data_IF_826907735339
#
_entry.id   IF_826907735339
#
_cell.length_a   1.000
_cell.length_b   1.000
_cell.length_c   1.000
_cell.angle_alpha   90.00
_cell.angle_beta   90.00
_cell.angle_gamma   90.00
#
_symmetry.space_group_name_H-M   'P 1'
#
loop_
_entity.id
_entity.type
_entity.pdbx_description
1 polymer ?
#
# COMPACT_ATOMS: atom_id res chain seq x y z
N UNK A 1 -7.91 5.28 1.08
CA UNK A 1 -8.04 4.63 2.52
C UNK A 1 -8.72 2.96 2.37
N UNK A 2 -8.53 2.05 2.99
CA UNK A 2 -9.59 1.14 2.84
C UNK A 2 -10.01 0.24 4.51
N UNK A 3 -10.82 0.40 4.79
CA UNK A 3 -11.45 -0.41 5.76
C UNK A 3 -11.14 -2.48 5.74
N UNK A 4 -10.62 -2.79 6.45
CA UNK A 4 -10.91 -4.52 6.71
C UNK A 4 -11.07 -4.27 8.19
N UNK A 5 -11.87 -5.52 8.34
CA UNK A 5 -12.74 -5.31 9.56
C UNK A 5 -12.80 -3.74 10.59
N UNK A 6 -12.15 -3.73 11.37
CA UNK A 6 -12.10 -3.25 12.56
C UNK A 6 -10.98 -2.28 12.54
N UNK A 7 -9.80 -2.18 11.19
CA UNK A 7 -9.04 -1.87 11.00
C UNK A 7 -8.77 -0.78 9.68
N UNK A 8 -8.40 0.46 9.76
CA UNK A 8 -8.61 1.41 8.96
C UNK A 8 -6.94 1.50 8.21
N UNK A 9 -6.85 1.25 7.18
CA UNK A 9 -5.53 1.63 6.23
C UNK A 9 -5.37 2.50 5.06
N UNK A 10 -4.12 3.02 5.73
CA UNK A 10 -4.19 4.95 5.15
C UNK A 10 -2.69 5.09 4.53
N UNK A 11 -2.66 5.67 3.48
CA UNK A 11 -1.76 6.40 3.19
C UNK A 11 -1.80 7.71 3.85
N UNK A 12 -0.23 8.11 3.86
CA UNK A 12 -0.04 9.76 5.08
C UNK A 12 1.44 9.99 5.05
N UNK A 13 1.60 11.22 4.84
CA UNK A 13 3.29 11.78 4.83
C UNK A 13 3.51 11.71 6.49
N UNK A 14 4.85 10.61 6.87
CA UNK A 14 5.33 10.63 7.97
C UNK A 14 6.30 12.15 7.76
N UNK A 15 6.54 12.00 9.61
CA UNK A 15 7.61 13.32 9.90
C UNK A 15 8.29 13.37 8.95
N UNK A 16 9.06 12.36 8.16
CA UNK A 16 9.96 12.83 7.21
C UNK A 16 9.68 13.54 5.64
N UNK A 17 8.18 14.05 5.42
CA UNK A 17 7.88 13.95 4.28
C UNK A 17 7.67 12.95 3.49
N UNK A 18 7.95 11.50 3.80
CA UNK A 18 8.20 10.26 3.09
C UNK A 18 6.58 9.72 2.76
N UNK A 19 6.07 9.39 1.82
CA UNK A 19 4.55 8.51 2.32
C UNK A 19 4.71 7.20 2.54
N UNK A 20 4.08 6.80 3.23
CA UNK A 20 4.08 5.55 4.30
C UNK A 20 2.28 5.43 4.52
N UNK A 21 2.52 3.88 4.69
CA UNK A 21 1.61 2.63 5.04
C UNK A 21 0.96 2.91 6.34
N UNK A 22 0.07 3.47 7.10
CA UNK A 22 -0.45 3.13 8.25
C UNK A 22 -1.60 2.12 8.72
N UNK A 23 -1.77 1.63 9.78
CA UNK A 23 -3.14 0.77 9.96
C UNK A 23 -3.65 1.89 11.03
N UNK A 24 -4.21 1.98 11.58
CA UNK A 24 -5.47 2.54 12.62
C UNK A 24 -6.49 1.27 13.17
N UNK A 25 -6.48 1.21 14.70
CA UNK A 25 -6.92 -0.25 15.13
C UNK A 25 -8.33 1.03 15.89
N UNK A 26 -9.51 0.72 15.17
CA UNK A 26 -10.74 1.18 15.79
C UNK A 26 -11.01 1.35 17.30
N UNK A 27 -10.82 0.28 17.92
CA UNK A 27 -10.94 0.22 19.15
C UNK A 27 -10.24 0.63 20.03
N UNK A 28 -8.80 0.66 19.63
CA UNK A 28 -7.30 1.19 20.45
C UNK A 28 -7.11 2.44 20.49
N UNK A 29 -7.64 3.36 19.10
CA UNK A 29 -7.18 4.63 18.88
C UNK A 29 -5.51 4.58 18.73
N UNK A 30 -4.86 3.48 18.56
CA UNK A 30 -3.46 3.06 18.35
C UNK A 30 -3.47 3.31 16.83
N UNK A 31 -2.26 3.78 15.90
CA UNK A 31 -2.12 4.07 14.77
C UNK A 31 -0.61 3.37 14.92
N UNK A 32 -0.20 2.47 13.95
CA UNK A 32 0.87 2.03 13.28
C UNK A 32 0.99 1.85 11.98
N UNK A 33 2.70 2.13 11.79
CA UNK A 33 3.46 2.31 10.74
C UNK A 33 3.85 1.03 10.13
N UNK A 34 3.32 0.59 9.02
CA UNK A 34 3.89 -0.33 8.21
C UNK A 34 4.57 -0.36 7.67
N UNK A 35 5.00 0.43 6.72
CA UNK A 35 5.47 0.83 5.81
C UNK A 35 6.05 1.99 5.41
N UNK A 36 7.49 2.49 4.81
CA UNK A 36 7.92 3.79 4.05
C UNK A 36 8.19 3.65 2.87
N UNK A 37 8.23 4.85 2.28
CA UNK A 37 8.30 5.15 0.63
C UNK A 37 6.77 4.18 -0.10
N UNK A 38 5.95 4.58 0.73
CA UNK A 38 4.39 3.55 -0.38
C UNK A 38 3.72 4.67 -0.89
N UNK A 39 4.34 5.00 -2.42
CA UNK A 39 3.59 6.05 -3.48
C UNK A 39 2.78 5.47 -4.13
N UNK A 40 1.69 5.31 -3.71
CA UNK A 40 0.64 4.64 -4.49
C UNK A 40 -0.06 5.78 -5.68
N UNK A 41 -0.22 5.43 -6.77
CA UNK A 41 -0.66 6.39 -8.05
C UNK A 41 -2.25 5.50 -7.83
N UNK A 42 -3.19 5.84 -6.92
CA UNK A 42 -4.37 5.56 -7.12
C UNK A 42 -4.85 4.52 -5.81
N UNK A 43 -5.59 3.36 -6.24
CA UNK A 43 -6.60 2.58 -5.16
C UNK A 43 -4.86 1.49 -5.27
N UNK A 44 -5.08 0.92 -4.09
CA UNK A 44 -4.39 -0.11 -3.43
C UNK A 44 -5.51 -1.65 -3.17
N UNK A 45 -4.73 -2.62 -2.72
CA UNK A 45 -5.91 -3.48 -2.37
C UNK A 45 -5.07 -4.28 -1.56
N UNK A 46 -5.46 -4.60 -0.03
CA UNK A 46 -5.01 -5.16 1.30
C UNK A 46 -5.32 -6.72 1.29
N UNK A 47 -4.83 -7.19 1.12
CA UNK A 47 -4.68 -9.14 1.88
C UNK A 47 -4.10 -9.54 3.24
N UNK A 48 -4.41 -9.25 4.34
CA UNK A 48 -4.25 -9.43 5.66
C UNK A 48 -4.05 -10.49 5.92
N UNK A 49 -4.50 -11.97 5.17
CA UNK A 49 -4.07 -13.26 5.76
C UNK A 49 -2.59 -13.56 4.70
N UNK A 50 -2.55 -13.31 3.90
CA UNK A 50 -0.96 -13.25 2.99
C UNK A 50 -0.48 -12.01 3.56
N UNK A 51 -0.77 -11.26 4.90
CA UNK A 51 0.23 -9.64 5.35
C UNK A 51 0.70 -9.24 4.13
N UNK A 52 -0.32 -8.94 3.10
CA UNK A 52 0.45 -8.03 1.68
C UNK A 52 -0.77 -7.00 1.35
N UNK A 53 0.12 -5.90 0.60
CA UNK A 53 -0.63 -4.93 0.34
C UNK A 53 -0.19 -5.05 -1.32
N UNK A 54 -0.93 -4.72 -2.15
CA UNK A 54 -0.82 -4.67 -3.68
C UNK A 54 -0.93 -2.90 -4.08
N UNK A 55 -0.53 -2.60 -4.66
CA UNK A 55 -0.60 -1.01 -5.66
C UNK A 55 -0.15 -1.03 -6.57
N UNK A 56 -0.44 0.06 -7.36
CA UNK A 56 0.20 0.47 -8.24
C UNK A 56 1.20 2.00 -8.40
N UNK A 57 2.35 1.90 -8.15
CA UNK A 57 2.90 2.99 -8.00
C UNK A 57 2.95 4.18 -9.19
N UNK A 58 3.47 5.28 -8.77
CA UNK A 58 3.46 6.46 -9.69
C UNK A 58 4.11 6.13 -11.31
N UNK A 59 4.68 5.35 -11.11
CA UNK A 59 5.54 4.60 -12.91
C UNK A 59 4.30 3.71 -13.56
N UNK A 60 3.10 3.38 -12.66
CA UNK A 60 2.05 2.49 -12.93
C UNK A 60 2.42 0.95 -13.07
N UNK A 61 3.73 0.66 -12.55
CA UNK A 61 3.88 -0.87 -12.32
C UNK A 61 3.13 -1.26 -10.71
N UNK A 62 2.93 -2.39 -11.15
CA UNK A 62 1.86 -3.46 -10.11
C UNK A 62 3.01 -3.57 -8.98
N UNK A 63 3.00 -3.64 -8.10
CA UNK A 63 3.93 -3.61 -6.74
C UNK A 63 3.15 -4.57 -5.93
N UNK A 64 4.21 -5.01 -4.75
CA UNK A 64 4.00 -6.02 -3.89
C UNK A 64 4.53 -5.51 -2.45
N UNK A 65 3.71 -5.12 -1.60
CA UNK A 65 4.13 -4.59 -0.39
C UNK A 65 4.28 -6.09 0.83
N UNK A 66 5.35 -6.38 1.41
CA UNK A 66 5.08 -7.31 2.40
C UNK A 66 5.05 -6.79 3.72
N UNK A 67 3.66 -6.76 4.49
CA UNK A 67 3.77 -5.54 5.72
C UNK A 67 4.20 -6.32 7.06
N UNK A 68 4.78 -7.59 6.92
CA UNK A 68 5.57 -7.87 7.85
C UNK A 68 7.19 -7.62 7.93
N UNK A 69 7.86 -7.74 6.99
CA UNK A 69 8.84 -7.08 6.59
C UNK A 69 9.31 -5.67 6.28
N UNK A 70 8.10 -5.32 5.82
CA UNK A 70 7.98 -3.49 5.16
C UNK A 70 8.93 -3.98 3.42
N UNK A 71 8.85 -5.16 2.97
CA UNK A 71 10.22 -5.03 1.74
C UNK A 71 8.72 -4.96 0.97
N UNK A 72 9.24 -3.80 -0.14
CA UNK A 72 8.45 -3.73 -1.75
C UNK A 72 9.24 -3.98 -2.88
N UNK A 73 8.35 -4.89 -3.39
CA UNK A 73 8.86 -5.58 -4.81
C UNK A 73 7.99 -5.12 -6.05
N UNK A 74 8.56 -5.00 -7.09
CA UNK A 74 7.45 -4.85 -8.30
C UNK A 74 7.44 -6.18 -9.01
N UNK A 75 6.21 -6.55 -8.74
CA UNK A 75 5.51 -7.67 -9.68
C UNK A 75 5.39 -7.58 -11.06
N UNK A 76 5.08 -6.72 -11.62
CA UNK A 76 4.83 -6.28 -13.20
C UNK A 76 4.83 -4.71 -13.28
N UNK A 77 6.61 -5.08 -14.18
CA UNK A 77 6.49 -3.26 -14.85
C UNK A 77 5.76 -3.10 -15.91
N UNK A 78 5.05 -1.76 -15.87
CA UNK A 78 4.13 -0.89 -16.72
C UNK A 78 4.69 -1.52 -17.57
N UNK A 79 3.66 -2.53 -18.86
CA UNK A 79 4.06 -1.81 -20.40
C UNK A 79 2.49 -1.15 -20.90
N UNK A 80 2.04 0.16 -20.08
CA UNK A 80 1.04 0.62 -19.74
C UNK A 80 0.85 1.18 -21.39
N UNK A 81 0.38 1.72 -22.96
CA UNK A 81 -0.20 2.09 -23.63
C UNK A 81 -2.15 2.28 -22.86
N UNK A 82 -2.29 3.83 -22.45
CA UNK A 82 -3.24 3.79 -22.14
C UNK A 82 -4.30 3.70 -20.80
N UNK A 83 -3.79 2.82 -19.92
CA UNK A 83 -3.72 3.15 -18.84
C UNK A 83 -4.80 1.41 -18.55
N UNK A 84 -4.69 0.79 -19.23
CA UNK A 84 -5.60 -0.76 -19.22
C UNK A 84 -4.28 -2.14 -19.32
N UNK A 85 -4.70 -2.72 -18.21
CA UNK A 85 -3.52 -3.56 -17.60
C UNK A 85 -3.72 -4.84 -19.21
N UNK A 86 -3.15 -4.92 -20.39
CA UNK A 86 -2.56 -5.95 -20.73
C UNK A 86 -2.20 -6.95 -20.36
N UNK A 87 -2.81 -8.06 -20.82
CA UNK A 87 -2.16 -9.47 -20.21
C UNK A 87 -1.67 -10.27 -21.58
#
# INVERSE_FOLDING_TARGET
MEFLGDTLYFIAYNNKWCSALYALYEHSETGKLLANHVEPSGGFAIFPAAQTLLFTNTRNNLCKLDLQSGECRVLKVSSWLGGRLMS
#
